data_IF_389993743689
#
_entry.id   IF_389993743689
#
_cell.length_a   1.000
_cell.length_b   1.000
_cell.length_c   1.000
_cell.angle_alpha   90.00
_cell.angle_beta   90.00
_cell.angle_gamma   90.00
#
_symmetry.space_group_name_H-M   'P 1'
#
loop_
_entity.id
_entity.type
_entity.pdbx_description
1 polymer ?
#
# COMPACT_ATOMS: atom_id res chain seq x y z
N UNK A 1 -26.96 0.19 0.37
CA UNK A 1 -26.40 -0.89 1.70
C UNK A 1 -25.10 -1.53 0.27
N UNK A 2 -23.83 -1.08 0.31
CA UNK A 2 -23.07 -1.56 -0.41
C UNK A 2 -22.96 -3.34 0.05
N UNK A 3 -23.13 -4.48 -0.77
CA UNK A 3 -22.84 -4.98 -0.52
C UNK A 3 -21.56 -5.57 -0.36
N UNK A 4 -21.27 -6.32 0.96
CA UNK A 4 -19.62 -6.28 1.01
C UNK A 4 -19.98 -7.97 0.46
N UNK A 5 -18.62 -7.66 -0.48
CA UNK A 5 -18.27 -8.77 -1.30
C UNK A 5 -17.37 -9.94 -0.35
N UNK A 6 -16.89 -9.12 0.30
CA UNK A 6 -15.36 -9.63 0.97
C UNK A 6 -16.41 -10.67 2.06
N UNK A 7 -15.73 -11.88 2.17
CA UNK A 7 -16.44 -13.04 3.66
C UNK A 7 -15.56 -12.24 4.93
N UNK A 8 -16.11 -12.37 5.92
CA UNK A 8 -16.06 -11.69 7.41
C UNK A 8 -14.44 -12.59 7.76
N UNK A 9 -13.92 -11.83 8.75
CA UNK A 9 -12.27 -12.30 9.16
C UNK A 9 -11.60 -12.75 7.39
N UNK A 10 -10.95 -12.34 6.59
CA UNK A 10 -10.80 -12.58 5.63
C UNK A 10 -9.50 -12.49 5.71
N UNK A 11 -9.32 -11.37 6.77
CA UNK A 11 -7.42 -11.00 7.04
C UNK A 11 -7.18 -11.31 8.32
N UNK A 12 -8.42 -12.80 9.29
CA UNK A 12 -7.84 -13.00 10.03
C UNK A 12 -5.98 -13.43 10.54
N UNK A 13 -5.38 -13.05 11.16
CA UNK A 13 -4.01 -13.83 11.38
C UNK A 13 -3.02 -12.69 10.48
N UNK A 14 -3.69 -11.95 9.67
CA UNK A 14 -2.58 -10.76 8.79
C UNK A 14 -2.50 -9.71 9.57
N UNK A 15 -0.80 -9.34 9.77
CA UNK A 15 -0.23 -8.07 10.12
C UNK A 15 -0.41 -7.08 9.04
N UNK A 16 -1.18 -5.80 9.87
CA UNK A 16 -0.74 -4.77 8.55
C UNK A 16 -0.43 -3.31 8.95
N UNK A 17 0.50 -3.22 8.41
CA UNK A 17 1.15 -1.48 8.61
C UNK A 17 0.85 -0.47 7.89
N UNK A 18 -0.19 0.62 8.03
CA UNK A 18 -0.49 2.11 7.57
C UNK A 18 1.15 2.39 7.37
N UNK A 19 1.70 2.92 6.44
CA UNK A 19 3.12 3.93 6.41
C UNK A 19 2.48 5.30 5.60
N UNK A 20 2.72 6.25 6.67
CA UNK A 20 1.90 7.39 6.05
C UNK A 20 2.27 8.86 6.56
N UNK A 21 2.29 9.79 5.88
CA UNK A 21 2.32 11.03 6.82
C UNK A 21 1.35 11.39 7.70
N UNK A 22 1.29 12.37 9.07
CA UNK A 22 0.21 12.75 9.46
C UNK A 22 -0.39 13.97 9.24
N UNK A 23 -1.98 13.99 8.98
CA UNK A 23 -2.33 12.98 8.98
C UNK A 23 -2.32 12.22 7.63
N UNK A 24 -3.08 10.51 7.69
CA UNK A 24 -2.99 9.53 6.81
C UNK A 24 -4.01 10.56 5.85
N UNK A 25 -4.00 9.82 4.89
CA UNK A 25 -5.36 10.04 3.28
C UNK A 25 -6.49 9.93 3.38
N UNK A 26 -7.80 10.17 3.19
CA UNK A 26 -8.93 9.71 3.43
C UNK A 26 -8.62 8.11 2.95
N UNK A 27 -7.75 7.42 1.93
CA UNK A 27 -7.88 6.51 1.32
C UNK A 27 -6.99 5.39 2.32
N UNK A 28 -5.66 5.85 3.17
CA UNK A 28 -5.08 5.55 4.11
C UNK A 28 -6.10 5.07 5.06
N UNK A 29 -6.66 5.90 5.59
CA UNK A 29 -7.73 5.68 6.91
C UNK A 29 -8.88 4.40 6.49
N UNK A 30 -9.36 4.21 5.46
CA UNK A 30 -10.68 3.84 4.56
C UNK A 30 -9.59 2.19 4.89
N UNK A 31 -8.39 1.59 4.29
CA UNK A 31 -8.13 0.74 4.06
C UNK A 31 -7.18 0.19 5.65
N UNK A 32 -6.71 0.86 6.73
CA UNK A 32 -7.14 -0.04 7.96
C UNK A 32 -8.39 0.06 8.25
N UNK A 33 -9.51 0.87 8.46
CA UNK A 33 -10.50 0.79 9.14
C UNK A 33 -11.08 -0.98 8.81
N UNK A 34 -11.19 -0.81 7.18
CA UNK A 34 -11.67 -2.18 6.52
C UNK A 34 -11.36 -3.85 6.59
N UNK A 35 -9.67 -3.40 6.78
CA UNK A 35 -8.24 -4.31 7.36
C UNK A 35 -8.57 -4.81 8.47
N UNK A 36 -9.50 -3.89 9.77
CA UNK A 36 -9.84 -4.11 10.92
C UNK A 36 -10.62 -4.94 11.24
N UNK A 37 -11.97 -4.51 10.28
CA UNK A 37 -13.44 -5.23 10.14
C UNK A 37 -13.13 -6.66 10.07
N UNK A 38 -11.97 -6.85 8.50
CA UNK A 38 -11.62 -8.09 8.50
C UNK A 38 -11.00 -8.91 9.43
N UNK A 39 -10.76 -8.48 10.83
CA UNK A 39 -9.83 -9.10 11.33
C UNK A 39 -8.04 -9.17 11.27
N UNK A 40 -7.61 -8.01 10.42
CA UNK A 40 -6.20 -8.03 10.28
C UNK A 40 -5.66 -7.23 11.78
N UNK A 41 -4.32 -7.70 12.23
CA UNK A 41 -3.78 -6.84 13.64
C UNK A 41 -2.85 -5.28 12.87
N UNK A 42 -3.65 -4.40 12.77
CA UNK A 42 -3.38 -2.93 12.03
C UNK A 42 -2.27 -2.39 13.05
N UNK A 43 -1.42 -1.86 12.80
CA UNK A 43 -0.56 -0.86 13.37
C UNK A 43 -0.38 0.72 11.80
N UNK A 44 0.16 1.69 12.76
CA UNK A 44 0.44 3.05 12.14
C UNK A 44 2.03 3.41 12.10
N UNK A 45 2.46 3.75 11.05
CA UNK A 45 3.82 4.54 11.43
C UNK A 45 3.98 5.39 10.48
N UNK A 46 4.48 6.81 10.67
CA UNK A 46 4.38 8.13 10.66
C UNK A 46 5.93 8.27 9.68
N UNK A 47 5.63 8.43 8.74
CA UNK A 47 6.45 8.36 7.85
C UNK A 47 7.18 10.29 7.75
N UNK A 48 8.22 10.34 8.16
CA UNK A 48 8.94 12.06 7.47
C UNK A 48 9.97 11.24 5.81
N UNK A 49 9.46 12.13 4.83
CA UNK A 49 10.34 12.11 3.61
C UNK A 49 11.34 12.41 4.08
N UNK A 50 11.85 13.21 4.80
CA UNK A 50 13.17 14.25 5.14
C UNK A 50 13.98 13.29 6.21
N UNK A 51 13.23 12.35 7.07
CA UNK A 51 13.61 11.94 8.45
C UNK A 51 14.36 10.48 8.42
N UNK A 52 14.31 10.26 9.21
CA UNK A 52 15.51 8.69 9.20
C UNK A 52 14.32 7.40 9.30
N UNK A 53 14.97 6.04 8.68
CA UNK A 53 14.29 5.47 8.86
C UNK A 53 13.26 5.12 9.85
N UNK A 54 12.27 4.30 9.13
CA UNK A 54 10.74 3.94 10.50
C UNK A 54 11.47 2.62 10.98
N UNK A 55 10.91 2.15 11.94
CA UNK A 55 11.13 1.52 12.77
C UNK A 55 9.96 0.29 12.49
N UNK A 56 10.05 -0.86 11.40
CA UNK A 56 9.38 -1.81 10.73
C UNK A 56 9.07 -2.80 12.07
N UNK A 57 8.18 -2.97 13.14
CA UNK A 57 7.35 -4.29 13.19
C UNK A 57 7.47 -4.89 12.41
N UNK A 58 7.71 -6.59 12.29
CA UNK A 58 7.47 -7.59 11.11
C UNK A 58 6.43 -7.37 10.17
N UNK A 59 5.64 -6.55 9.76
CA UNK A 59 3.63 -7.02 9.35
C UNK A 59 4.20 -7.98 8.25
N UNK A 60 3.12 -8.64 7.56
CA UNK A 60 2.78 -9.14 6.22
C UNK A 60 2.77 -8.36 5.02
N UNK A 61 1.80 -7.25 5.84
CA UNK A 61 1.53 -6.25 4.49
C UNK A 61 1.75 -4.78 4.87
N UNK A 62 2.91 -3.84 4.28
CA UNK A 62 2.97 -2.61 4.31
C UNK A 62 2.21 -1.66 3.08
N UNK A 63 1.57 -1.24 3.78
CA UNK A 63 0.58 -0.27 3.09
C UNK A 63 1.08 1.47 2.87
N UNK A 64 1.85 1.72 2.24
CA UNK A 64 2.87 3.04 1.50
C UNK A 64 1.24 4.44 1.38
N UNK A 65 0.82 5.17 1.85
CA UNK A 65 -0.11 6.20 1.83
C UNK A 65 0.02 7.41 0.82
N UNK A 66 0.82 7.40 0.18
CA UNK A 66 1.43 8.27 -1.02
C UNK A 66 0.10 9.26 -0.90
N UNK A 67 -0.62 9.07 -0.99
CA UNK A 67 -2.07 10.14 -1.04
C UNK A 67 -1.87 11.27 0.57
N UNK A 68 -1.12 10.78 1.35
CA UNK A 68 -1.08 11.63 2.55
C UNK A 68 -0.11 13.14 2.47
N UNK A 69 0.84 12.90 0.90
CA UNK A 69 1.85 13.72 0.42
C UNK A 69 1.45 14.59 -0.81
N UNK A 70 1.87 15.37 -0.73
CA UNK A 70 1.84 16.49 -1.81
C UNK A 70 3.68 16.45 -2.94
N UNK A 71 3.82 16.16 -3.94
CA UNK A 71 4.87 16.51 -4.80
C UNK A 71 5.50 14.86 -5.09
N UNK A 72 6.22 14.76 -6.00
CA UNK A 72 6.24 13.02 -6.68
C UNK A 72 7.58 13.42 -5.72
N UNK A 73 8.35 13.90 -5.46
CA UNK A 73 9.81 13.38 -4.90
C UNK A 73 9.22 12.71 -2.77
N UNK A 74 8.15 13.96 -2.54
CA UNK A 74 8.14 13.27 -0.86
C UNK A 74 7.20 11.95 -1.25
N UNK A 75 6.48 11.65 -2.32
CA UNK A 75 5.71 10.52 -2.68
C UNK A 75 6.94 9.40 -2.67
N UNK A 76 7.86 9.33 -3.30
CA UNK A 76 8.34 8.93 -4.23
C UNK A 76 10.05 8.42 -2.64
N UNK A 77 10.19 9.57 -2.16
CA UNK A 77 11.27 8.90 -1.18
C UNK A 77 10.79 8.53 -0.14
N UNK A 78 9.45 8.81 0.55
CA UNK A 78 8.43 8.69 1.80
C UNK A 78 8.11 7.11 1.49
N UNK A 79 7.92 6.59 0.30
CA UNK A 79 7.89 5.03 -0.55
C UNK A 79 9.18 3.63 -0.11
N UNK A 80 10.42 4.74 -0.39
CA UNK A 80 11.26 3.89 0.07
C UNK A 80 11.63 3.65 1.33
N UNK A 81 11.64 4.62 2.49
CA UNK A 81 11.51 4.41 3.39
C UNK A 81 10.51 3.92 4.58
N UNK A 82 9.36 3.91 3.58
CA UNK A 82 8.06 3.02 4.55
C UNK A 82 8.82 1.34 3.84
N UNK A 83 8.84 1.29 3.20
CA UNK A 83 8.83 -0.10 2.01
C UNK A 83 10.26 -0.99 2.18
N UNK A 84 11.72 -0.68 2.67
CA UNK A 84 13.19 -0.91 2.55
C UNK A 84 13.04 -1.63 3.71
N UNK A 85 12.83 -1.21 5.43
CA UNK A 85 13.06 -1.56 6.29
C UNK A 85 12.16 -3.23 6.13
N UNK A 86 10.70 -3.09 5.67
CA UNK A 86 9.84 -4.35 6.03
C UNK A 86 10.82 -5.19 4.74
N UNK A 87 10.83 -4.95 3.80
CA UNK A 87 11.58 -6.10 2.64
C UNK A 87 12.83 -6.71 3.80
N UNK A 88 13.58 -5.77 3.93
CA UNK A 88 15.01 -6.30 4.66
C UNK A 88 15.03 -7.26 5.42
N UNK A 89 13.54 -7.06 6.63
CA UNK A 89 13.22 -7.91 7.27
C UNK A 89 12.53 -9.49 7.01
N UNK A 90 12.12 -9.22 5.95
CA UNK A 90 11.70 -10.24 5.21
C UNK A 90 12.04 -11.13 4.41
N UNK A 91 13.44 -10.51 3.89
CA UNK A 91 14.51 -11.09 3.19
C UNK A 91 15.33 -12.32 4.09
N UNK A 92 15.77 -10.83 5.35
CA UNK A 92 16.20 -11.89 6.69
C UNK A 92 15.52 -13.32 7.10
N UNK A 93 14.41 -12.96 7.31
CA UNK A 93 13.35 -14.26 7.76
C UNK A 93 13.05 -15.44 6.74
N UNK A 94 13.58 -14.97 5.61
CA UNK A 94 13.15 -15.73 4.27
C UNK A 94 11.38 -15.98 4.09
N UNK A 95 10.95 -14.99 4.53
CA UNK A 95 9.36 -15.39 4.22
C UNK A 95 8.70 -13.95 3.49
N UNK A 96 7.63 -14.43 2.76
CA UNK A 96 6.68 -13.57 1.59
C UNK A 96 6.60 -11.71 2.65
N UNK A 97 5.92 -10.98 1.39
CA UNK A 97 5.49 -10.21 2.00
C UNK A 97 4.53 -9.20 0.97
N UNK A 98 3.81 -8.59 1.45
CA UNK A 98 3.03 -7.58 0.33
C UNK A 98 3.15 -5.95 1.09
N UNK A 99 3.49 -5.07 -0.45
CA UNK A 99 4.06 -4.28 -0.45
C UNK A 99 2.27 -3.64 -1.16
N UNK A 100 1.77 -2.77 -0.66
CA UNK A 100 0.88 -1.95 -1.56
C UNK A 100 1.33 -0.40 -1.40
N UNK A 101 1.36 0.54 -2.42
CA UNK A 101 1.47 1.73 -2.64
C UNK A 101 0.49 2.70 -3.23
N UNK A 102 -0.19 3.32 -2.06
CA UNK A 102 -1.44 4.20 -2.94
C UNK A 102 -0.44 5.44 -3.57
N UNK A 103 -1.31 6.06 -4.95
CA UNK A 103 -1.19 6.89 -4.99
C UNK A 103 -1.73 8.15 -4.94
N UNK A 104 -1.44 9.20 -5.32
CA UNK A 104 -2.49 10.38 -5.20
C UNK A 104 -3.89 10.40 -6.07
N UNK A 105 -4.56 10.64 -6.06
CA UNK A 105 -5.55 10.85 -6.96
C UNK A 105 -4.75 11.56 -7.98
N UNK A 106 -5.58 11.67 -9.58
CA UNK A 106 -4.74 12.31 -10.48
C UNK A 106 -5.41 14.05 -9.96
N UNK A 107 -4.36 14.78 -10.57
CA UNK A 107 -4.31 16.16 -10.48
C UNK A 107 -3.55 16.91 -11.25
N UNK A 108 -2.80 17.85 -10.63
CA UNK A 108 -1.44 18.44 -11.38
C UNK A 108 -0.21 17.75 -11.56
N UNK A 109 0.71 18.15 -12.55
CA UNK A 109 1.75 17.16 -12.94
C UNK A 109 2.43 17.07 -12.14
N UNK A 110 2.67 17.01 -10.79
CA UNK A 110 3.35 16.56 -9.77
C UNK A 110 2.68 15.15 -9.07
N UNK A 111 1.16 15.41 -9.36
CA UNK A 111 0.83 14.24 -9.16
C UNK A 111 0.57 13.73 -9.94
N UNK A 112 0.63 13.47 -11.25
CA UNK A 112 0.92 12.36 -12.00
C UNK A 112 2.48 11.76 -12.26
N UNK A 113 3.14 12.37 -12.00
CA UNK A 113 4.93 12.28 -11.87
C UNK A 113 4.79 11.23 -10.56
N UNK A 114 4.31 11.61 -9.65
CA UNK A 114 3.69 10.62 -8.07
C UNK A 114 3.35 9.07 -8.63
N UNK A 115 2.25 9.31 -8.91
CA UNK A 115 1.59 8.07 -9.85
C UNK A 115 2.69 7.42 -10.91
N UNK A 116 3.13 8.44 -11.78
CA UNK A 116 4.11 7.22 -12.68
C UNK A 116 5.08 6.77 -11.83
N UNK A 117 5.82 7.58 -11.32
CA UNK A 117 6.94 6.97 -10.62
C UNK A 117 6.26 5.70 -9.29
N UNK A 118 5.12 5.60 -8.51
CA UNK A 118 4.75 4.61 -8.20
C UNK A 118 4.08 3.48 -8.66
N UNK A 119 4.10 3.54 -9.66
CA UNK A 119 3.12 2.42 -10.78
C UNK A 119 4.94 1.81 -11.10
N UNK A 120 6.04 2.34 -11.62
CA UNK A 120 6.93 2.02 -12.22
C UNK A 120 8.07 1.34 -10.93
N UNK A 121 8.05 1.85 -10.05
CA UNK A 121 8.58 1.14 -8.56
C UNK A 121 8.06 0.07 -8.24
N UNK A 122 6.58 -0.16 -8.45
CA UNK A 122 5.94 -1.70 -7.85
C UNK A 122 6.40 -2.76 -9.21
N UNK A 123 6.50 -2.22 -10.71
CA UNK A 123 7.33 -2.87 -11.23
C UNK A 123 8.76 -3.50 -11.01
N UNK A 124 9.81 -2.68 -10.86
CA UNK A 124 10.62 -2.58 -11.06
C UNK A 124 11.26 -3.61 -9.54
N UNK A 125 9.91 -2.95 -8.08
CA UNK A 125 10.76 -4.06 -7.28
C UNK A 125 9.73 -5.35 -7.32
N UNK A 126 9.38 -5.82 -8.14
CA UNK A 126 8.49 -6.74 -8.71
C UNK A 126 9.79 -7.73 -9.28
N UNK A 127 10.51 -7.29 -9.75
CA UNK A 127 11.53 -8.03 -10.79
C UNK A 127 12.31 -8.43 -9.48
N UNK A 128 13.03 -7.58 -8.98
CA UNK A 128 14.21 -7.02 -8.24
C UNK A 128 14.05 -8.42 -6.80
N UNK A 129 12.72 -7.80 -6.28
CA UNK A 129 12.47 -9.12 -5.06
C UNK A 129 11.85 -10.13 -5.36
N UNK A 130 11.33 -10.66 -6.15
CA UNK A 130 10.40 -11.77 -7.06
C UNK A 130 11.43 -12.86 -6.38
N UNK A 131 12.65 -13.22 -6.20
CA UNK A 131 13.04 -14.39 -5.43
C UNK A 131 12.91 -14.40 -4.08
N UNK A 132 12.18 -13.21 -3.41
CA UNK A 132 12.40 -13.21 -1.83
C UNK A 132 10.66 -13.62 -2.00
N UNK A 133 9.56 -13.41 -3.23
CA UNK A 133 8.19 -13.85 -2.76
C UNK A 133 7.98 -12.29 -1.64
N UNK A 134 8.41 -11.09 -2.63
CA UNK A 134 7.85 -9.91 -1.68
C UNK A 134 6.73 -9.58 -3.09
N UNK A 135 5.73 -8.78 -2.93
CA UNK A 135 5.04 -8.37 -4.01
C UNK A 135 4.28 -7.13 -4.04
N UNK A 136 4.77 -6.12 -4.76
CA UNK A 136 4.89 -4.50 -4.46
C UNK A 136 3.70 -4.50 -5.86
N UNK A 137 2.57 -3.60 -5.39
CA UNK A 137 1.75 -3.55 -6.01
C UNK A 137 1.05 -1.99 -5.93
N UNK A 138 0.56 -1.44 -6.80
CA UNK A 138 0.72 0.01 -7.20
C UNK A 138 -1.10 0.12 -7.08
N UNK A 139 -1.67 0.98 -6.40
CA UNK A 139 -3.59 1.19 -6.41
C UNK A 139 -2.89 2.49 -6.75
N UNK A 140 -3.86 3.01 -7.91
CA UNK A 140 -4.02 3.96 -8.42
C UNK A 140 -5.61 4.85 -8.27
N UNK A 141 -6.13 5.65 -7.64
CA UNK A 141 -7.18 5.89 -7.38
C UNK A 141 -7.62 7.24 -8.42
N UNK A 142 -8.80 6.99 -8.70
CA UNK A 142 -8.91 8.34 -9.93
C UNK A 142 -9.92 8.99 -9.56
N UNK A 143 -10.32 9.88 -9.73
CA UNK A 143 -11.26 11.37 -9.59
C UNK A 143 -12.28 11.07 -8.34
N UNK A 144 -12.89 9.93 -9.17
CA UNK A 144 -14.40 9.56 -8.91
C UNK A 144 -13.90 8.62 -7.74
N UNK A 145 -13.20 8.15 -7.31
CA UNK A 145 -12.55 7.07 -6.84
C UNK A 145 -13.17 6.93 -4.94
N UNK A 146 -14.12 6.03 -4.69
CA UNK A 146 -14.08 6.16 -3.05
C UNK A 146 -13.43 5.75 -2.73
N UNK A 147 -13.12 6.01 -1.41
CA UNK A 147 -12.09 5.52 -0.05
C UNK A 147 -12.60 3.56 0.30
N UNK A 148 -13.76 3.46 0.33
CA UNK A 148 -14.22 2.06 0.08
C UNK A 148 -13.72 1.36 -1.07
N UNK A 149 -13.50 1.88 -2.33
CA UNK A 149 -13.39 1.09 -3.43
C UNK A 149 -11.62 0.74 -3.35
N UNK A 150 -11.05 1.61 -2.72
CA UNK A 150 -9.90 1.70 -2.07
C UNK A 150 -9.54 0.42 -1.12
N UNK A 151 -10.45 0.45 -0.43
CA UNK A 151 -10.43 -0.34 0.86
C UNK A 151 -10.42 -2.06 0.69
N UNK A 152 -11.60 -1.92 -0.62
CA UNK A 152 -12.05 -2.95 -0.50
C UNK A 152 -10.66 -4.26 -1.57
N UNK A 153 -10.38 -3.47 -2.90
CA UNK A 153 -9.01 -3.85 -3.41
C UNK A 153 -8.00 -3.92 -2.19
N UNK A 154 -7.17 -3.10 -1.59
CA UNK A 154 -6.49 -3.30 -0.69
C UNK A 154 -6.79 -4.56 0.13
N UNK A 155 -7.93 -5.14 0.68
CA UNK A 155 -8.12 -6.16 1.67
C UNK A 155 -7.95 -7.39 0.62
N UNK A 156 -8.47 -7.23 -0.48
CA UNK A 156 -8.46 -8.35 -1.54
C UNK A 156 -6.85 -8.85 -1.60
N UNK A 157 -6.06 -7.96 -2.54
CA UNK A 157 -4.78 -8.06 -2.32
C UNK A 157 -4.36 -8.41 -1.18
N UNK A 158 -4.42 -7.83 0.00
CA UNK A 158 -3.82 -8.63 1.35
C UNK A 158 -4.58 -10.50 1.68
N UNK A 159 -5.34 -10.76 1.00
CA UNK A 159 -5.68 -12.03 1.24
C UNK A 159 -5.21 -12.93 0.54
N UNK A 160 -5.12 -14.17 0.57
CA UNK A 160 -4.92 -15.44 -0.84
C UNK A 160 -4.85 -15.48 -1.61
N UNK A 161 -6.34 -14.62 -2.15
CA UNK A 161 -7.22 -14.30 -3.72
C UNK A 161 -5.71 -13.70 -4.07
N UNK A 162 -5.48 -12.48 -3.75
CA UNK A 162 -4.36 -11.67 -4.18
C UNK A 162 -3.16 -12.13 -4.32
N UNK A 163 -2.72 -13.38 -4.13
CA UNK A 163 -1.48 -13.68 -4.48
C UNK A 163 -0.69 -13.73 -5.41
N UNK A 164 -1.78 -13.93 -6.48
CA UNK A 164 -1.07 -14.00 -8.27
C UNK A 164 -0.50 -12.38 -8.44
N UNK A 165 -1.15 -11.54 -7.55
CA UNK A 165 -0.84 -9.96 -8.48
C UNK A 165 0.80 -9.55 -7.86
N UNK A 166 1.78 -9.31 -8.48
CA UNK A 166 2.96 -8.81 -8.41
C UNK A 166 3.31 -7.56 -9.84
N UNK A 167 4.00 -6.37 -9.18
CA UNK A 167 4.07 -5.54 -10.18
C UNK A 167 3.05 -4.92 -10.91
N UNK A 168 1.97 -4.92 -10.25
CA UNK A 168 0.69 -5.06 -11.08
C UNK A 168 0.49 -3.32 -10.74
N UNK A 169 -0.11 -2.47 -11.60
CA UNK A 169 -1.05 -1.24 -10.99
C UNK A 169 -2.21 -1.19 -10.92
N UNK A 170 -3.34 -0.87 -10.65
CA UNK A 170 -4.71 -1.26 -10.67
C UNK A 170 -4.73 0.13 -10.20
N UNK A 171 -5.72 0.59 -11.12
CA UNK A 171 -6.71 2.02 -11.82
C UNK A 171 -7.85 1.94 -11.28
N UNK A 172 -8.21 2.57 -10.25
CA UNK A 172 -10.03 2.74 -10.09
C UNK A 172 -10.40 4.36 -10.46
N UNK A 173 -11.35 4.26 -11.04
CA UNK A 173 -12.39 5.23 -11.33
C UNK A 173 -12.32 6.09 -12.86
N UNK A 174 -11.27 4.86 -13.76
CA UNK A 174 -11.19 5.50 -14.90
C UNK A 174 -12.45 4.95 -15.75
N UNK A 175 -13.30 5.63 -16.46
CA UNK A 175 -14.23 5.24 -17.31
C UNK A 175 -13.62 5.46 -18.73
#
# INVERSE_FOLDING_TARGET
MSATVLRPELLQGVALTLAAADPPSRFGEAVIARAAELRAAVDRVVVDPTGDEVESREPDVVVWDGASLAGPRDVLDGAWLALRPAAGAWIAAERPGLLLLLAPPPGDAGAEAARAGLENLARTLSIEWARYAIRPVAILPGEATEPEEVAELAAFLASPAGDYYSGCAFRLGEA
#
